data_IF_828515024384
#
_entry.id   IF_828515024384
#
_cell.length_a   1.000
_cell.length_b   1.000
_cell.length_c   1.000
_cell.angle_alpha   90.00
_cell.angle_beta   90.00
_cell.angle_gamma   90.00
#
_symmetry.space_group_name_H-M   'P 1'
#
loop_
_entity.id
_entity.type
_entity.pdbx_description
1 polymer ?
#
# COMPACT_ATOMS: atom_id res chain seq x y z
N UNK A 1 -6.45 18.11 10.76
CA UNK A 1 -6.59 17.21 11.94
C UNK A 1 -7.96 17.17 12.87
N UNK A 2 -8.98 17.33 12.73
CA UNK A 2 -10.11 17.60 13.18
C UNK A 2 -10.71 16.02 12.75
N UNK A 3 -10.84 15.74 11.63
CA UNK A 3 -11.35 14.17 10.82
C UNK A 3 -10.45 13.29 11.08
N UNK A 4 -8.99 13.32 11.72
CA UNK A 4 -8.13 12.48 12.80
C UNK A 4 -8.63 12.22 13.84
N UNK A 5 -9.19 13.19 14.62
CA UNK A 5 -9.14 13.18 16.00
C UNK A 5 -10.54 12.54 16.05
N UNK A 6 -11.68 12.99 14.94
CA UNK A 6 -12.97 12.07 14.82
C UNK A 6 -12.93 10.56 14.92
N UNK A 7 -11.91 10.16 13.94
CA UNK A 7 -11.67 8.84 13.61
C UNK A 7 -10.87 8.18 15.25
N UNK A 8 -9.94 8.44 15.71
CA UNK A 8 -9.53 8.09 17.13
C UNK A 8 -10.66 7.79 18.35
N UNK A 9 -11.20 9.05 18.33
CA UNK A 9 -12.52 8.83 19.18
C UNK A 9 -13.34 7.68 19.12
N UNK A 10 -14.06 7.81 17.53
CA UNK A 10 -14.68 6.70 16.77
C UNK A 10 -13.94 4.75 17.43
N UNK A 11 -12.87 5.02 16.24
CA UNK A 11 -11.93 3.58 17.14
C UNK A 11 -12.13 3.07 18.91
N UNK A 12 -11.51 4.68 19.79
CA UNK A 12 -11.48 4.33 20.94
C UNK A 12 -13.15 4.15 21.41
N UNK A 13 -14.51 4.40 21.12
CA UNK A 13 -15.81 3.55 21.44
C UNK A 13 -15.47 2.32 20.47
N UNK A 14 -15.31 2.19 19.26
CA UNK A 14 -15.15 0.68 19.33
C UNK A 14 -14.68 -0.50 19.93
N UNK A 15 -13.00 0.23 20.27
CA UNK A 15 -12.49 -0.86 21.06
C UNK A 15 -13.10 -0.73 22.30
N UNK A 16 -13.81 0.34 23.24
CA UNK A 16 -14.32 -0.19 24.23
C UNK A 16 -15.50 -0.76 24.38
N UNK A 17 -16.09 -1.08 23.12
CA UNK A 17 -17.47 -1.98 23.18
C UNK A 17 -16.85 -3.60 23.00
N UNK A 18 -15.95 -3.34 22.26
CA UNK A 18 -15.07 -4.37 22.19
C UNK A 18 -14.72 -5.25 23.08
N UNK A 19 -14.09 -4.36 23.78
CA UNK A 19 -13.36 -5.04 25.41
C UNK A 19 -14.64 -5.09 26.18
N UNK A 20 -15.65 -4.95 26.46
CA UNK A 20 -16.97 -5.44 27.29
C UNK A 20 -17.96 -6.48 26.46
N UNK A 21 -18.09 -6.64 25.35
CA UNK A 21 -18.51 -7.83 24.64
C UNK A 21 -18.27 -8.83 23.68
N UNK A 22 -17.67 -9.74 24.62
CA UNK A 22 -17.32 -10.72 23.90
C UNK A 22 -17.52 -11.73 22.50
N UNK A 23 -19.25 -11.26 22.49
CA UNK A 23 -20.20 -11.72 21.26
C UNK A 23 -19.86 -11.39 20.08
N UNK A 24 -19.63 -9.49 20.22
CA UNK A 24 -19.59 -8.85 18.92
C UNK A 24 -18.17 -8.74 18.79
N UNK A 25 -16.91 -8.94 19.42
CA UNK A 25 -15.58 -8.96 19.09
C UNK A 25 -15.18 -9.18 17.59
N UNK A 26 -15.87 -10.20 17.12
CA UNK A 26 -15.34 -10.30 15.61
C UNK A 26 -16.57 -9.48 14.57
N UNK A 27 -17.19 -9.22 14.95
CA UNK A 27 -17.84 -7.92 13.94
C UNK A 27 -17.58 -6.81 14.27
N UNK A 28 -17.31 -6.14 15.83
CA UNK A 28 -16.60 -4.77 15.66
C UNK A 28 -15.24 -4.40 15.21
N UNK A 29 -14.37 -5.69 15.13
CA UNK A 29 -12.90 -5.76 14.49
C UNK A 29 -12.96 -5.46 13.02
N UNK A 30 -13.77 -6.34 12.60
CA UNK A 30 -14.34 -5.72 10.80
C UNK A 30 -14.68 -4.50 10.73
N UNK A 31 -15.60 -3.90 11.67
CA UNK A 31 -16.00 -2.41 11.38
C UNK A 31 -14.54 -2.00 11.78
N UNK A 32 -14.09 -1.67 12.88
CA UNK A 32 -12.67 -0.71 12.94
C UNK A 32 -12.02 -1.08 11.72
N UNK A 33 -11.39 -2.30 10.62
CA UNK A 33 -10.56 -2.15 9.81
C UNK A 33 -11.40 -1.92 8.86
N UNK A 34 -12.69 -1.40 8.56
CA UNK A 34 -13.25 -0.93 7.32
C UNK A 34 -13.76 0.61 7.36
N UNK A 35 -13.40 0.89 8.78
CA UNK A 35 -13.27 2.62 9.02
C UNK A 35 -12.04 2.92 9.01
N UNK A 36 -11.02 2.47 9.46
CA UNK A 36 -9.57 2.62 8.49
C UNK A 36 -9.10 2.47 7.39
N UNK A 37 -9.70 2.10 6.46
CA UNK A 37 -9.86 1.35 5.18
C UNK A 37 -10.52 2.75 4.43
N UNK A 38 -11.57 3.10 4.66
CA UNK A 38 -12.47 3.91 4.36
C UNK A 38 -11.72 5.20 4.68
N UNK A 39 -11.15 5.56 5.49
CA UNK A 39 -10.75 7.00 6.26
C UNK A 39 -9.67 7.18 5.44
N UNK A 40 -8.59 6.34 5.54
CA UNK A 40 -7.31 5.71 4.14
C UNK A 40 -7.54 6.48 3.27
N UNK A 41 -8.58 5.79 2.32
CA UNK A 41 -8.63 6.03 1.42
C UNK A 41 -9.67 7.38 0.86
N UNK A 42 -10.63 8.21 1.83
CA UNK A 42 -10.72 9.68 1.50
C UNK A 42 -9.97 10.25 1.99
N UNK A 43 -9.05 9.93 2.20
CA UNK A 43 -7.54 11.04 3.02
C UNK A 43 -7.03 10.65 1.62
N UNK A 44 -6.33 9.71 1.17
CA UNK A 44 -6.40 9.22 -0.36
C UNK A 44 -6.57 10.53 -1.52
N UNK A 45 -8.05 10.19 -1.41
CA UNK A 45 -8.71 11.00 -2.50
C UNK A 45 -8.61 12.47 -2.25
N UNK A 46 -8.84 13.39 -1.31
CA UNK A 46 -8.68 14.36 -0.81
C UNK A 46 -7.27 14.93 -1.46
N UNK A 47 -6.12 14.38 -1.30
CA UNK A 47 -4.68 15.00 -2.27
C UNK A 47 -4.65 14.18 -3.43
N UNK A 48 -4.97 13.21 -4.21
CA UNK A 48 -5.15 13.48 -5.93
C UNK A 48 -6.37 11.89 -5.90
N UNK A 49 -7.12 11.87 -6.78
CA UNK A 49 -7.93 10.50 -6.83
C UNK A 49 -6.93 9.77 -8.21
N UNK A 50 -5.53 9.83 -8.80
CA UNK A 50 -4.61 9.19 -9.21
C UNK A 50 -3.99 8.60 -8.24
N UNK A 51 -3.73 9.22 -7.33
CA UNK A 51 -2.90 8.23 -5.77
C UNK A 51 -3.62 7.27 -5.92
N UNK A 52 -4.65 7.17 -5.41
CA UNK A 52 -5.75 6.44 -5.23
C UNK A 52 -6.11 4.87 -6.19
N UNK A 53 -6.06 5.39 -7.59
CA UNK A 53 -6.37 4.35 -8.37
C UNK A 53 -4.81 3.67 -8.45
N UNK A 54 -3.42 4.26 -8.27
CA UNK A 54 -1.79 3.53 -7.99
C UNK A 54 -2.49 2.84 -7.00
N UNK A 55 -2.54 3.16 -5.76
CA UNK A 55 -2.12 2.47 -4.89
C UNK A 55 -3.34 1.08 -5.06
N UNK A 56 -4.47 1.37 -5.42
CA UNK A 56 -5.48 -0.10 -5.34
C UNK A 56 -4.92 -0.71 -6.30
N UNK A 57 -4.50 -0.18 -7.64
CA UNK A 57 -4.70 -1.32 -9.06
C UNK A 57 -2.38 -2.24 -8.47
N UNK A 58 -1.95 -1.28 -8.01
CA UNK A 58 -0.75 -2.21 -7.21
C UNK A 58 -1.08 -3.31 -5.92
N UNK A 59 -1.77 -2.63 -5.20
CA UNK A 59 -1.84 -3.73 -4.16
C UNK A 59 -2.79 -4.79 -4.71
N UNK A 60 -3.46 -4.50 -5.88
CA UNK A 60 -4.42 -5.74 -6.51
C UNK A 60 -2.93 -6.86 -7.20
N UNK A 61 -2.25 -5.96 -7.56
CA UNK A 61 -0.78 -7.00 -8.24
C UNK A 61 -0.33 -7.58 -7.11
N UNK A 62 0.30 -6.99 -6.00
CA UNK A 62 0.44 -7.62 -4.87
C UNK A 62 -0.44 -8.34 -4.41
N UNK A 63 -1.18 -8.69 -4.15
CA UNK A 63 -2.11 -9.57 -3.58
C UNK A 63 -2.39 -10.78 -4.20
N UNK A 64 -2.33 -10.42 -5.65
CA UNK A 64 -2.36 -11.73 -7.16
C UNK A 64 -1.06 -12.66 -6.86
N UNK A 65 -0.03 -12.05 -6.50
CA UNK A 65 1.40 -12.78 -6.18
C UNK A 65 1.24 -12.91 -5.22
N UNK A 66 0.82 -12.38 -4.64
CA UNK A 66 1.20 -12.95 -2.88
C UNK A 66 -0.33 -14.65 -2.79
N UNK A 67 -0.87 -14.37 -3.37
CA UNK A 67 -1.51 -15.72 -3.42
C UNK A 67 -1.37 -16.88 -4.48
N UNK A 68 -0.51 -16.36 -5.71
CA UNK A 68 0.41 -16.89 -6.45
C UNK A 68 1.23 -17.98 -5.89
N UNK A 69 1.98 -17.02 -4.65
CA UNK A 69 3.30 -17.92 -4.22
C UNK A 69 3.04 -19.36 -3.23
N UNK A 70 1.32 -19.68 -2.93
CA UNK A 70 1.51 -20.60 -2.74
C UNK A 70 1.60 -22.31 -3.45
N UNK A 71 2.06 -22.12 -4.73
CA UNK A 71 3.11 -22.69 -5.49
C UNK A 71 4.15 -23.21 -5.70
N UNK A 72 4.33 -24.11 -4.62
CA UNK A 72 5.81 -24.28 -4.49
C UNK A 72 6.87 -24.28 -6.03
N UNK A 73 6.62 -25.09 -7.08
CA UNK A 73 7.54 -24.79 -7.94
C UNK A 73 7.87 -23.74 -8.81
N UNK A 74 6.87 -22.55 -8.51
CA UNK A 74 7.10 -21.37 -9.48
C UNK A 74 7.37 -20.43 -8.57
N UNK A 75 7.55 -20.46 -7.10
CA UNK A 75 6.98 -19.26 -5.89
C UNK A 75 8.77 -18.60 -6.35
N UNK A 76 9.77 -18.96 -6.17
CA UNK A 76 11.03 -18.32 -6.72
C UNK A 76 10.96 -17.22 -7.94
N UNK A 77 10.50 -17.47 -8.98
CA UNK A 77 10.01 -16.98 -10.35
C UNK A 77 9.04 -15.75 -9.99
N UNK A 78 7.82 -16.32 -9.15
CA UNK A 78 6.84 -15.14 -8.64
C UNK A 78 7.15 -14.09 -8.18
N UNK A 79 7.78 -14.47 -6.61
CA UNK A 79 8.68 -13.15 -5.91
C UNK A 79 9.49 -12.34 -6.79
N UNK A 80 10.20 -12.98 -7.57
CA UNK A 80 11.24 -12.23 -8.84
C UNK A 80 9.95 -11.14 -9.36
N UNK A 81 9.25 -11.34 -10.27
CA UNK A 81 8.25 -11.04 -10.83
C UNK A 81 7.30 -9.77 -9.77
N UNK A 82 7.19 -10.28 -8.54
CA UNK A 82 7.03 -9.18 -7.36
C UNK A 82 7.99 -8.40 -7.08
N UNK A 83 9.26 -8.51 -7.32
CA UNK A 83 9.89 -7.15 -6.46
C UNK A 83 10.50 -6.58 -8.03
N UNK A 84 10.30 -7.06 -9.16
CA UNK A 84 10.52 -6.14 -10.44
C UNK A 84 9.32 -5.42 -10.58
N UNK A 85 8.35 -5.65 -10.43
CA UNK A 85 6.79 -4.73 -10.48
C UNK A 85 7.30 -3.50 -9.53
N UNK A 86 7.33 -3.72 -8.64
CA UNK A 86 7.89 -2.99 -7.61
C UNK A 86 8.81 -1.98 -7.82
N UNK A 87 9.80 -2.43 -8.04
CA UNK A 87 11.19 -1.86 -8.55
C UNK A 87 10.81 -0.57 -9.50
N UNK A 88 10.31 -1.40 -10.80
CA UNK A 88 9.67 -0.49 -12.04
C UNK A 88 8.77 0.33 -11.41
N UNK A 89 7.68 0.11 -10.97
CA UNK A 89 6.94 1.31 -10.14
C UNK A 89 7.43 2.61 -9.47
N UNK A 90 8.52 2.02 -8.53
CA UNK A 90 9.18 2.84 -7.51
C UNK A 90 10.43 3.85 -8.75
N UNK A 91 10.89 3.12 -9.80
CA UNK A 91 11.86 3.81 -10.68
C UNK A 91 11.12 4.85 -11.31
N UNK A 92 10.23 4.51 -12.23
CA UNK A 92 8.43 5.46 -12.85
C UNK A 92 8.36 6.31 -12.04
N UNK A 93 8.15 6.14 -10.75
CA UNK A 93 7.18 7.34 -9.95
C UNK A 93 8.67 8.52 -9.38
N UNK A 94 9.37 7.88 -9.12
CA UNK A 94 10.35 8.54 -7.89
C UNK A 94 11.70 8.90 -8.94
N UNK A 95 12.41 8.17 -10.30
CA UNK A 95 13.21 8.41 -10.54
C UNK A 95 13.21 8.72 -12.49
N UNK A 96 12.13 8.38 -12.88
CA UNK A 96 12.05 8.59 -14.61
C UNK A 96 12.35 10.38 -14.94
N UNK A 97 11.80 10.92 -13.75
CA UNK A 97 12.37 12.26 -14.41
C UNK A 97 14.02 12.73 -14.59
N UNK A 98 14.35 12.33 -13.66
CA UNK A 98 15.92 12.39 -13.15
C UNK A 98 16.66 11.85 -14.59
N UNK A 99 16.67 10.26 -14.55
CA UNK A 99 16.82 9.86 -15.63
C UNK A 99 16.73 10.44 -17.33
N UNK A 100 15.56 10.85 -17.23
CA UNK A 100 15.12 11.38 -18.82
C UNK A 100 16.08 12.81 -18.30
N UNK A 101 15.89 13.85 -17.69
CA UNK A 101 16.74 14.95 -17.49
C UNK A 101 18.31 14.83 -18.09
N UNK A 102 18.87 13.59 -17.61
CA UNK A 102 20.03 13.35 -17.64
C UNK A 102 20.59 13.19 -18.90
N UNK A 103 19.61 12.24 -19.07
CA UNK A 103 19.77 11.84 -20.98
C UNK A 103 20.08 13.05 -21.64
N UNK A 104 18.40 14.13 -21.90
CA UNK A 104 18.52 15.04 -22.29
C UNK A 104 19.44 15.78 -22.26
N UNK A 105 20.40 16.13 -20.91
CA UNK A 105 21.54 17.04 -21.21
C UNK A 105 22.93 16.16 -21.91
N UNK A 106 22.72 14.76 -22.38
CA UNK A 106 23.85 14.00 -23.26
C UNK A 106 23.24 14.39 -24.51
N UNK A 107 22.00 14.38 -25.07
CA UNK A 107 21.82 14.47 -26.17
C UNK A 107 21.36 15.91 -26.87
N UNK A 108 21.55 16.72 -25.51
CA UNK A 108 21.51 18.16 -26.01
C UNK A 108 19.75 18.59 -26.17
N UNK A 109 18.78 18.03 -25.63
CA UNK A 109 17.49 17.90 -25.62
C UNK A 109 16.84 18.06 -24.41
N UNK A 110 15.90 18.99 -24.17
CA UNK A 110 14.99 18.73 -22.66
C UNK A 110 13.82 17.73 -23.29
N UNK A 111 14.57 16.16 -22.22
CA UNK A 111 13.69 15.17 -22.55
C UNK A 111 13.10 15.13 -21.02
N UNK A 112 11.69 15.24 -20.77
CA UNK A 112 10.40 15.72 -19.88
C UNK A 112 9.31 14.76 -19.59
N UNK A 113 9.02 14.14 -19.15
CA UNK A 113 8.05 13.59 -18.82
C UNK A 113 6.58 14.63 -18.15
N UNK A 114 5.95 15.54 -18.37
CA UNK A 114 5.31 16.32 -18.30
C UNK A 114 4.24 15.46 -17.29
N UNK A 115 4.07 15.78 -15.97
CA UNK A 115 2.45 15.66 -15.49
C UNK A 115 3.03 13.93 -14.60
N UNK A 116 4.08 13.37 -14.69
CA UNK A 116 4.49 12.61 -13.46
C UNK A 116 4.38 13.11 -11.72
N UNK A 117 3.23 13.23 -11.07
CA UNK A 117 2.82 13.48 -9.68
C UNK A 117 3.38 11.76 -9.49
N UNK A 118 4.19 12.41 -8.30
CA UNK A 118 4.94 11.40 -7.37
C UNK A 118 4.08 11.48 -6.00
N UNK A 119 3.14 10.38 -5.88
CA UNK A 119 2.71 9.74 -5.17
C UNK A 119 3.03 10.24 -3.53
N UNK A 120 2.38 10.72 -2.71
CA UNK A 120 2.63 10.29 -1.76
C UNK A 120 3.10 9.41 -1.25
N UNK A 121 3.95 9.04 -0.19
CA UNK A 121 4.31 7.60 0.48
C UNK A 121 4.72 6.62 -0.73
N UNK A 122 4.77 6.96 -1.52
CA UNK A 122 5.29 5.84 -2.37
C UNK A 122 6.60 4.64 -2.21
N UNK A 123 7.49 5.15 -1.95
CA UNK A 123 8.27 4.79 -1.58
C UNK A 123 8.45 3.80 -0.10
N UNK A 124 7.22 3.73 0.51
CA UNK A 124 6.91 3.41 1.77
C UNK A 124 5.55 2.49 1.54
N UNK A 125 4.81 2.61 0.65
CA UNK A 125 3.46 1.63 0.35
C UNK A 125 4.70 0.54 -0.55
N UNK A 126 5.22 0.51 -1.32
CA UNK A 126 5.99 0.16 -2.09
C UNK A 126 6.64 -1.00 -1.57
N UNK A 127 7.81 -0.45 -0.38
CA UNK A 127 8.30 -1.37 0.35
C UNK A 127 7.49 -1.93 1.15
N UNK A 128 6.38 -1.78 1.89
CA UNK A 128 5.21 -2.18 2.60
C UNK A 128 4.80 -3.44 1.70
N UNK A 129 4.31 -3.56 0.77
CA UNK A 129 3.91 -4.06 0.05
C UNK A 129 5.19 -5.22 -0.61
N UNK A 130 6.13 -5.02 -1.34
CA UNK A 130 7.45 -5.77 -1.19
C UNK A 130 7.42 -6.56 0.17
N UNK A 131 7.80 -6.52 1.42
CA UNK A 131 7.73 -6.76 2.77
C UNK A 131 6.60 -8.35 2.66
N UNK A 132 5.55 -7.60 2.36
CA UNK A 132 4.22 -8.67 2.42
C UNK A 132 4.21 -9.53 1.30
N UNK A 133 4.78 -9.63 -0.09
CA UNK A 133 5.24 -10.61 -0.74
C UNK A 133 6.48 -11.67 -0.40
N UNK A 134 7.50 -10.96 0.09
CA UNK A 134 8.77 -11.82 0.97
C UNK A 134 8.63 -12.69 2.16
N UNK A 135 7.66 -12.11 2.94
CA UNK A 135 7.00 -12.99 4.27
C UNK A 135 5.99 -13.80 3.94
N UNK A 136 5.10 -13.93 2.77
CA UNK A 136 4.61 -15.13 1.98
C UNK A 136 5.67 -15.91 1.67
N UNK A 137 6.44 -15.99 0.92
CA UNK A 137 7.14 -16.60 0.20
C UNK A 137 8.33 -17.19 1.08
N UNK A 138 8.93 -16.46 2.20
CA UNK A 138 9.43 -17.28 3.34
C UNK A 138 8.84 -17.81 4.41
N UNK A 139 7.18 -17.75 3.99
CA UNK A 139 6.57 -18.88 5.27
C UNK A 139 6.30 -18.17 6.12
N UNK A 140 7.11 -17.12 6.62
CA UNK A 140 6.68 -16.17 7.99
C UNK A 140 4.95 -15.75 8.08
N UNK A 141 4.37 -15.88 7.41
CA UNK A 141 2.98 -15.24 7.15
C UNK A 141 1.82 -15.77 6.00
N UNK A 142 0.96 -16.20 6.36
CA UNK A 142 0.25 -17.21 4.81
C UNK A 142 -0.25 -16.41 4.01
N UNK A 143 0.00 -16.49 2.76
CA UNK A 143 -0.78 -16.07 1.46
C UNK A 143 -2.93 -15.45 2.01
N UNK A 144 -2.70 -14.03 2.38
CA UNK A 144 -3.82 -13.33 3.08
C UNK A 144 -4.81 -13.74 1.71
N UNK A 145 -6.46 -14.83 2.33
CA UNK A 145 -7.59 -15.08 1.48
C UNK A 145 -8.48 -13.79 0.79
N UNK A 146 -8.40 -12.42 1.82
CA UNK A 146 -9.28 -11.59 1.50
C UNK A 146 -8.22 -10.36 1.35
N UNK A 147 -8.38 -9.95 -0.18
CA UNK A 147 -7.80 -8.41 -0.14
C UNK A 147 -7.83 -7.61 0.20
N UNK A 148 -8.83 -7.00 1.03
CA UNK A 148 -9.41 -5.80 2.32
C UNK A 148 -8.41 -6.09 3.13
N UNK A 149 -7.70 -7.18 3.47
CA UNK A 149 -7.01 -6.89 4.65
C UNK A 149 -4.98 -6.58 4.10
N UNK A 150 -5.12 -6.59 2.76
CA UNK A 150 -3.29 -6.60 1.83
C UNK A 150 -4.20 -4.66 1.86
N UNK A 151 -5.15 -4.88 1.22
CA UNK A 151 -5.54 -3.02 1.11
C UNK A 151 -5.16 -2.18 2.02
N UNK A 152 -6.05 -2.70 3.36
CA UNK A 152 -5.39 -2.04 4.51
C UNK A 152 -4.33 -2.28 4.92
N UNK A 153 -3.46 -3.08 4.82
CA UNK A 153 -1.92 -3.27 5.15
C UNK A 153 -0.74 -2.22 4.19
N UNK A 154 -1.29 -2.15 2.84
CA UNK A 154 -0.62 -1.45 2.42
C UNK A 154 -1.08 0.14 1.74
N UNK A 155 -2.27 0.63 2.22
CA UNK A 155 -2.72 1.78 2.53
C UNK A 155 -3.22 2.54 3.47
N UNK A 156 -2.35 1.90 4.51
CA UNK A 156 -3.11 2.84 5.78
C UNK A 156 -2.32 4.13 5.98
N UNK A 157 -3.46 4.96 5.68
CA UNK A 157 -2.54 6.26 5.93
C UNK A 157 -1.74 6.82 6.83
N UNK A 158 -1.95 6.24 8.24
CA UNK A 158 -1.07 6.89 9.18
C UNK A 158 0.79 6.56 8.99
N UNK A 159 0.76 5.54 8.38
CA UNK A 159 1.96 4.48 7.95
C UNK A 159 2.37 5.53 6.61
N UNK A 160 1.46 5.92 5.71
CA UNK A 160 2.12 6.45 4.50
C UNK A 160 2.66 8.10 4.29
N UNK A 161 2.15 8.58 5.90
CA UNK A 161 2.55 9.76 5.86
C UNK A 161 4.23 10.07 6.63
N UNK A 162 3.68 9.32 8.08
CA UNK A 162 4.58 9.17 9.12
C UNK A 162 5.98 8.60 8.75
N UNK A 163 5.98 7.37 8.41
CA UNK A 163 6.84 6.11 7.48
C UNK A 163 6.66 5.30 8.24
N UNK A 164 7.71 4.21 8.26
CA UNK A 164 7.68 3.56 8.98
C UNK A 164 7.96 3.79 10.48
N UNK A 165 7.18 3.72 11.37
CA UNK A 165 7.49 3.83 12.63
C UNK A 165 8.56 2.25 13.36
N UNK A 166 9.58 2.13 13.21
CA UNK A 166 11.00 1.67 13.89
C UNK A 166 10.63 1.37 15.54
#
# INVERSE_FOLDING_TARGET
LIAVFLLLILLGILQYIRLHNDRLERGISVVQRMVMLLFSYWCIYRLDVRFLIIIIGYTIIVYVIGRLLSNERTKTIRLTIGIVVSVIMLGYFKYANFFLNHLGELIGTTLRVEHIILPIGISFFTFQAMSYVIDVYQKNTEAQKNPFYVLLYVSLFPQLVAGPIV
#
